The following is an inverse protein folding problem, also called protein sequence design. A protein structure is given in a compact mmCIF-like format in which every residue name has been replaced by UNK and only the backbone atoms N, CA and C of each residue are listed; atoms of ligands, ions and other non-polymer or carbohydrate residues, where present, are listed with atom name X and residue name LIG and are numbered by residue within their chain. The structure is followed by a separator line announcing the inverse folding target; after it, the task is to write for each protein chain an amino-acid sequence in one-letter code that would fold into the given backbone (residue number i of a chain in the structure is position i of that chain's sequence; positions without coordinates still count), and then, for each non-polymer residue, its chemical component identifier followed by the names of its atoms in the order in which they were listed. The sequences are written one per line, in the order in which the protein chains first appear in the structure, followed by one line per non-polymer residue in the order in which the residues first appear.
data_IF_501279552825
#
_entry.id   IF_501279552825
#
_cell.length_a   1.000
_cell.length_b   1.000
_cell.length_c   1.000
_cell.angle_alpha   90.00
_cell.angle_beta   90.00
_cell.angle_gamma   90.00
#
_symmetry.space_group_name_H-M   'P 1'
#
loop_
_entity.id
_entity.type
_entity.pdbx_description
1 polymer ?
#
# COMPACT_ATOMS: atom_id res chain seq x y z
N UNK A 1 57.29 -3.42 38.09
CA UNK A 1 56.48 -3.70 36.42
C UNK A 1 54.78 -3.95 37.42
N UNK A 2 53.98 -3.30 37.23
CA UNK A 2 52.80 -4.10 37.36
C UNK A 2 52.20 -4.66 36.15
N UNK A 3 51.60 -5.20 36.42
CA UNK A 3 50.17 -5.48 35.11
C UNK A 3 49.17 -5.62 35.29
N UNK A 4 48.23 -5.03 35.67
CA UNK A 4 47.28 -5.22 35.90
C UNK A 4 46.10 -6.15 35.04
N UNK A 5 45.23 -6.97 36.00
CA UNK A 5 44.50 -7.72 35.26
C UNK A 5 43.02 -7.14 36.33
N UNK A 6 42.09 -6.53 35.22
CA UNK A 6 40.90 -6.11 35.59
C UNK A 6 39.63 -7.42 36.02
N UNK A 7 39.09 -7.64 36.57
CA UNK A 7 37.88 -8.37 36.90
C UNK A 7 36.97 -8.29 35.93
N UNK A 8 36.30 -9.18 35.04
CA UNK A 8 35.51 -9.58 33.84
C UNK A 8 33.96 -9.44 34.71
N UNK A 9 33.46 -8.58 34.03
CA UNK A 9 32.04 -8.41 34.66
C UNK A 9 31.21 -9.17 34.36
N UNK A 10 30.59 -9.93 35.44
CA UNK A 10 29.09 -11.01 35.27
C UNK A 10 27.62 -10.30 35.15
N UNK A 11 27.52 -10.60 33.45
CA UNK A 11 25.74 -10.61 33.27
C UNK A 11 25.18 -10.68 34.11
N UNK A 12 24.16 -10.15 35.02
CA UNK A 12 23.37 -10.67 35.45
C UNK A 12 22.29 -10.96 34.66
N UNK A 13 21.66 -11.53 34.96
CA UNK A 13 20.47 -12.01 33.76
C UNK A 13 19.12 -11.63 34.28
N UNK A 14 18.84 -10.39 34.10
CA UNK A 14 17.36 -9.58 34.40
C UNK A 14 16.37 -11.27 34.21
N UNK A 15 14.82 -11.27 35.00
CA UNK A 15 13.85 -12.04 35.03
C UNK A 15 12.94 -12.37 33.41
N UNK A 16 13.05 -13.04 33.11
CA UNK A 16 12.45 -13.24 31.84
C UNK A 16 11.11 -12.60 31.84
N UNK A 17 10.69 -12.11 30.37
CA UNK A 17 9.48 -11.38 29.52
C UNK A 17 9.13 -12.77 29.03
N UNK A 18 7.56 -12.88 29.96
CA UNK A 18 7.16 -14.54 29.55
C UNK A 18 6.61 -14.09 28.18
N UNK A 19 6.38 -14.23 26.63
CA UNK A 19 5.79 -14.53 26.00
C UNK A 19 4.21 -15.01 25.90
N UNK A 20 3.21 -14.37 26.09
CA UNK A 20 2.32 -14.00 26.07
C UNK A 20 1.47 -13.12 25.61
N UNK A 21 0.86 -12.55 24.91
CA UNK A 21 0.29 -11.22 24.42
C UNK A 21 0.17 -11.25 22.47
N UNK A 22 -0.13 -12.04 21.94
CA UNK A 22 -0.38 -11.93 20.48
C UNK A 22 -2.09 -11.54 20.84
N UNK A 23 -2.35 -10.46 20.54
CA UNK A 23 -4.01 -9.91 20.28
C UNK A 23 -4.25 -10.79 19.29
N UNK A 24 -5.71 -11.65 19.75
CA UNK A 24 -6.15 -12.13 18.61
C UNK A 24 -6.54 -10.64 18.11
N UNK A 25 -6.33 -10.40 16.55
CA UNK A 25 -6.97 -9.77 15.27
C UNK A 25 -8.36 -10.56 15.13
N UNK A 26 -9.16 -9.82 15.70
CA UNK A 26 -10.61 -10.66 15.33
C UNK A 26 -11.03 -10.41 13.48
N UNK A 27 -10.96 -11.41 13.14
CA UNK A 27 -11.43 -11.89 12.02
C UNK A 27 -12.70 -10.82 11.38
N UNK A 28 -12.43 -9.58 10.20
CA UNK A 28 -14.15 -9.35 9.79
C UNK A 28 -15.06 -10.28 9.74
N UNK A 29 -16.17 -9.84 9.62
CA UNK A 29 -17.23 -10.24 9.57
C UNK A 29 -17.24 -10.89 7.39
N UNK A 30 -17.99 -12.29 7.42
CA UNK A 30 -17.93 -12.67 6.34
C UNK A 30 -18.72 -11.93 4.51
N UNK A 31 -19.30 -11.48 5.05
CA UNK A 31 -19.88 -10.30 4.33
C UNK A 31 -18.74 -9.32 3.84
N UNK A 32 -17.20 -9.58 3.95
CA UNK A 32 -16.35 -8.22 3.18
C UNK A 32 -15.19 -9.60 3.47
N UNK A 33 -15.35 -10.51 2.75
CA UNK A 33 -14.18 -11.53 2.76
C UNK A 33 -13.97 -10.94 0.73
N UNK A 34 -12.64 -10.13 0.82
CA UNK A 34 -12.25 -10.32 -0.19
C UNK A 34 -11.73 -11.61 -0.34
N UNK A 35 -11.61 -12.35 -1.50
CA UNK A 35 -11.43 -13.47 -1.94
C UNK A 35 -9.62 -13.46 -2.13
N UNK A 36 -9.40 -14.83 -1.19
CA UNK A 36 -8.33 -14.88 -0.78
C UNK A 36 -7.65 -14.65 -2.36
N UNK A 37 -6.30 -14.22 -2.78
CA UNK A 37 -5.59 -14.27 -3.66
C UNK A 37 -6.47 -13.23 -4.96
N UNK A 38 -5.86 -12.30 -5.07
CA UNK A 38 -6.15 -11.13 -6.03
C UNK A 38 -4.82 -10.00 -6.11
N UNK A 39 -4.00 -10.50 -6.89
CA UNK A 39 -2.97 -9.33 -7.07
C UNK A 39 -3.09 -8.42 -8.21
N UNK A 40 -2.89 -7.22 -8.87
CA UNK A 40 -3.67 -6.40 -9.61
C UNK A 40 -3.14 -7.01 -11.20
N UNK A 41 -2.75 -7.60 -11.25
CA UNK A 41 -2.43 -8.57 -12.67
C UNK A 41 -3.43 -9.85 -12.20
N UNK A 42 -3.38 -10.91 -11.42
CA UNK A 42 -4.96 -11.76 -11.37
C UNK A 42 -5.78 -11.23 -11.95
N UNK A 43 -6.23 -9.72 -10.97
CA UNK A 43 -7.39 -8.79 -11.32
C UNK A 43 -7.48 -8.54 -12.65
N UNK A 44 -6.32 -8.39 -13.05
CA UNK A 44 -6.42 -7.51 -14.91
C UNK A 44 -6.99 -8.54 -15.88
N UNK A 45 -6.47 -9.75 -15.47
CA UNK A 45 -6.78 -11.07 -16.37
C UNK A 45 -7.84 -11.35 -16.49
N UNK A 46 -8.36 -11.50 -15.03
CA UNK A 46 -10.14 -11.81 -14.87
C UNK A 46 -10.78 -10.44 -15.26
N UNK A 47 -10.77 -9.13 -15.09
CA UNK A 47 -10.87 -7.92 -15.72
C UNK A 47 -10.51 -7.37 -16.84
N UNK A 48 -10.48 -7.42 -17.76
CA UNK A 48 -9.41 -6.78 -18.76
C UNK A 48 -9.59 -5.41 -18.89
N UNK A 49 -11.18 -5.43 -19.00
CA UNK A 49 -11.63 -3.94 -19.16
C UNK A 49 -11.41 -2.75 -18.36
N UNK A 50 -10.58 -3.50 -17.07
CA UNK A 50 -10.13 -2.10 -15.96
C UNK A 50 -8.63 -1.17 -16.67
N UNK A 51 -8.46 -1.97 -17.61
CA UNK A 51 -7.06 -1.04 -18.38
C UNK A 51 -7.86 -0.40 -19.23
N UNK A 52 -9.07 0.12 -19.18
CA UNK A 52 -10.05 1.37 -20.12
C UNK A 52 -10.60 1.75 -19.04
N UNK A 53 -9.25 2.73 -18.24
CA UNK A 53 -9.68 4.10 -17.20
C UNK A 53 -9.74 4.92 -17.81
N UNK A 54 -10.94 5.01 -17.42
CA UNK A 54 -12.31 6.19 -17.44
C UNK A 54 -11.68 7.91 -16.97
N UNK A 55 -10.56 7.64 -16.09
CA UNK A 55 -9.96 8.88 -15.66
C UNK A 55 -9.26 8.99 -16.61
N UNK A 56 -8.00 8.17 -17.41
CA UNK A 56 -6.97 8.01 -17.95
C UNK A 56 -7.39 8.56 -19.06
N UNK A 57 -8.97 8.43 -19.85
CA UNK A 57 -9.44 9.20 -21.38
C UNK A 57 -10.00 10.55 -21.21
N UNK A 58 -10.06 11.17 -19.82
CA UNK A 58 -10.65 12.41 -20.14
C UNK A 58 -9.25 13.35 -19.60
N UNK A 59 -8.40 12.86 -19.05
CA UNK A 59 -7.13 13.46 -18.85
C UNK A 59 -5.86 13.34 -19.81
N UNK A 60 -5.85 12.22 -20.78
CA UNK A 60 -4.43 12.72 -21.03
C UNK A 60 -5.20 12.64 -22.90
N UNK A 61 -4.30 13.15 -23.57
CA UNK A 61 -4.36 13.93 -24.87
C UNK A 61 -5.04 12.26 -25.77
N UNK A 62 -5.83 12.95 -26.67
CA UNK A 62 -6.06 11.11 -27.12
C UNK A 62 -5.70 10.71 -28.24
N UNK A 63 -4.95 10.94 -28.78
CA UNK A 63 -3.32 10.23 -29.29
C UNK A 63 -2.85 9.25 -28.13
N UNK A 64 -2.03 10.39 -27.29
CA UNK A 64 -1.33 9.35 -25.77
C UNK A 64 -2.09 8.11 -25.29
N UNK A 65 -3.68 8.82 -25.32
CA UNK A 65 -4.49 7.81 -24.67
C UNK A 65 -4.83 6.14 -25.47
N UNK A 66 -4.88 6.92 -27.13
CA UNK A 66 -4.58 5.55 -27.80
C UNK A 66 -3.40 4.83 -27.86
N UNK A 67 -2.36 5.22 -28.11
CA UNK A 67 -0.95 4.34 -27.49
C UNK A 67 -0.73 4.14 -26.54
N UNK A 68 -1.27 4.62 -25.11
CA UNK A 68 -1.33 3.77 -24.00
C UNK A 68 -2.30 2.78 -24.25
N UNK A 69 -3.86 2.69 -24.86
CA UNK A 69 -4.91 1.44 -25.10
C UNK A 69 -3.67 0.33 -25.75
N UNK A 70 -3.53 0.93 -26.80
CA UNK A 70 -2.55 -0.02 -27.80
C UNK A 70 -1.65 -1.06 -27.03
N UNK A 71 -0.72 -0.19 -26.32
CA UNK A 71 0.86 -0.71 -25.66
C UNK A 71 0.10 -2.06 -24.73
N UNK A 72 -1.30 -1.56 -24.35
CA UNK A 72 -1.97 -2.50 -23.49
C UNK A 72 -2.70 -3.69 -24.32
N UNK A 73 -2.92 -3.44 -25.75
CA UNK A 73 -3.14 -4.88 -26.25
C UNK A 73 -2.90 -6.05 -25.90
N UNK A 74 -2.34 -6.11 -26.29
CA UNK A 74 -0.87 -7.76 -25.20
C UNK A 74 0.26 -7.22 -24.47
N UNK A 75 -0.50 -6.79 -23.47
CA UNK A 75 1.02 -6.06 -22.61
C UNK A 75 1.11 -7.98 -21.73
N UNK A 76 -0.15 -7.87 -21.71
CA UNK A 76 -0.18 -9.72 -20.26
C UNK A 76 0.34 -10.91 -21.30
N UNK A 77 1.24 -10.65 -22.72
CA UNK A 77 1.42 -11.83 -23.30
C UNK A 77 3.12 -11.26 -23.53
N UNK A 78 3.43 -10.53 -23.17
CA UNK A 78 4.74 -10.01 -23.55
C UNK A 78 5.41 -10.73 -22.34
N UNK A 79 7.41 -10.90 -22.94
CA UNK A 79 8.05 -11.77 -21.99
C UNK A 79 8.41 -11.13 -20.74
N UNK A 80 8.22 -9.74 -20.56
CA UNK A 80 8.28 -8.73 -19.14
C UNK A 80 6.72 -9.73 -18.26
N UNK A 81 5.69 -9.18 -18.65
CA UNK A 81 4.64 -9.57 -17.84
C UNK A 81 5.03 -11.21 -17.00
N UNK A 82 5.56 -12.21 -17.80
CA UNK A 82 5.70 -13.22 -16.81
C UNK A 82 7.01 -12.86 -15.72
N UNK A 83 7.86 -12.31 -15.92
CA UNK A 83 8.46 -11.95 -15.00
C UNK A 83 7.68 -10.93 -13.72
N UNK A 84 6.83 -9.98 -14.24
CA UNK A 84 5.55 -9.59 -13.40
C UNK A 84 4.89 -10.72 -12.52
N UNK A 85 4.34 -11.82 -13.57
CA UNK A 85 4.09 -12.63 -12.46
C UNK A 85 4.60 -13.88 -12.06
N UNK A 86 5.53 -14.21 -12.22
CA UNK A 86 6.52 -14.81 -11.25
C UNK A 86 6.92 -13.81 -9.94
N UNK A 87 7.30 -12.34 -9.82
CA UNK A 87 7.34 -11.50 -9.21
C UNK A 87 6.06 -11.64 -8.16
N UNK A 88 4.58 -10.97 -8.69
CA UNK A 88 3.81 -10.84 -8.10
C UNK A 88 3.22 -12.08 -7.41
N UNK A 89 3.15 -13.57 -7.87
CA UNK A 89 2.93 -15.28 -6.62
C UNK A 89 3.73 -14.76 -5.56
N UNK A 90 4.83 -13.95 -5.19
CA UNK A 90 5.29 -14.16 -4.05
C UNK A 90 5.62 -13.21 -3.58
N UNK A 91 4.61 -12.03 -3.63
CA UNK A 91 4.89 -10.68 -3.24
C UNK A 91 4.02 -10.58 -1.51
N UNK A 92 3.09 -11.62 -1.04
CA UNK A 92 2.78 -11.77 0.49
C UNK A 92 4.08 -12.11 1.17
N UNK A 93 4.97 -13.04 0.38
CA UNK A 93 6.29 -13.70 1.05
C UNK A 93 7.40 -12.81 1.12
N UNK A 94 7.54 -11.68 0.29
CA UNK A 94 8.11 -10.79 0.64
C UNK A 94 8.16 -9.89 1.15
N UNK A 95 6.92 -8.88 1.40
CA UNK A 95 6.39 -8.51 2.52
C UNK A 95 6.48 -8.65 3.76
N UNK A 96 5.55 -9.71 3.36
CA UNK A 96 5.39 -9.79 5.42
C UNK A 96 6.40 -10.26 6.24
N UNK A 97 7.41 -10.98 5.94
CA UNK A 97 8.02 -10.93 6.81
C UNK A 97 8.70 -9.48 8.00
N UNK A 98 8.84 -8.47 6.73
CA UNK A 98 9.02 -7.05 7.10
C UNK A 98 7.80 -6.18 7.71
N UNK A 99 6.62 -6.76 7.47
CA UNK A 99 5.65 -6.04 8.36
C UNK A 99 5.66 -6.90 9.81
N UNK A 100 6.08 -8.51 10.06
CA UNK A 100 5.81 -8.69 11.03
C UNK A 100 7.30 -8.11 11.80
N UNK A 101 8.27 -7.96 11.20
CA UNK A 101 9.36 -7.34 11.59
C UNK A 101 9.40 -5.80 12.30
N UNK A 102 8.12 -5.66 11.59
CA UNK A 102 7.46 -3.83 12.43
C UNK A 102 8.46 -2.26 11.44
N UNK A 103 9.01 -3.14 9.73
CA UNK A 103 9.69 -2.48 9.47
C UNK A 103 8.71 -0.88 8.97
N UNK A 104 9.37 0.21 8.75
CA UNK A 104 8.96 0.89 8.30
C UNK A 104 8.75 0.55 6.41
N UNK A 105 7.05 0.88 6.35
CA UNK A 105 6.89 0.43 5.32
C UNK A 105 6.30 2.08 4.20
N UNK A 106 6.13 2.17 3.35
CA UNK A 106 5.44 3.24 2.82
C UNK A 106 4.92 2.88 1.83
N UNK A 107 4.36 3.22 0.92
CA UNK A 107 3.06 2.81 0.15
C UNK A 107 4.00 3.40 -1.04
N UNK A 108 3.96 2.63 -2.00
CA UNK A 108 4.83 3.10 -3.95
C UNK A 108 4.08 1.52 -4.89
N UNK A 109 3.91 2.70 -5.56
CA UNK A 109 2.89 1.62 -7.01
C UNK A 109 3.72 1.38 -7.83
N UNK A 110 4.87 1.88 -8.35
CA UNK A 110 5.48 2.00 -9.56
C UNK A 110 4.52 2.06 -10.77
N UNK A 111 3.12 2.73 -10.28
CA UNK A 111 2.30 3.30 -11.96
C UNK A 111 3.30 3.85 -12.85
N UNK A 112 2.83 3.49 -13.68
CA UNK A 112 4.01 3.50 -15.01
C UNK A 112 4.19 2.71 -15.59
N UNK A 113 4.32 1.42 -14.92
CA UNK A 113 4.85 0.05 -15.75
C UNK A 113 3.74 -0.48 -16.24
N UNK A 114 3.18 -0.95 -16.72
CA UNK A 114 2.36 -1.54 -17.86
C UNK A 114 1.49 -2.36 -17.28
N UNK A 115 0.12 -2.14 -16.71
CA UNK A 115 -1.28 -3.03 -16.16
C UNK A 115 -1.19 -2.43 -14.67
N UNK A 116 -0.03 -1.30 -14.26
CA UNK A 116 -0.32 -0.47 -13.14
C UNK A 116 -0.66 1.12 -13.31
N UNK A 117 -2.14 0.98 -13.86
CA UNK A 117 -3.19 2.77 -13.59
C UNK A 117 -2.85 3.33 -12.57
N UNK A 118 -2.37 4.53 -13.09
CA UNK A 118 -2.09 5.57 -11.88
C UNK A 118 -3.32 5.82 -11.24
N UNK A 119 -3.55 6.35 -9.88
CA UNK A 119 -4.97 6.36 -9.33
C UNK A 119 -5.22 4.93 -8.99
N UNK A 120 -5.58 4.17 -9.73
CA UNK A 120 -6.25 3.08 -9.10
C UNK A 120 -5.32 1.95 -8.75
N UNK A 121 -3.73 2.04 -8.94
CA UNK A 121 -3.14 1.01 -8.62
C UNK A 121 -2.83 1.16 -7.13
N UNK A 122 -2.91 2.40 -6.54
CA UNK A 122 -2.42 3.13 -5.25
C UNK A 122 -3.58 2.64 -3.93
N UNK A 123 -4.93 2.11 -4.51
CA UNK A 123 -5.60 1.60 -3.88
C UNK A 123 -5.62 -0.02 -3.59
N UNK A 124 -4.93 -0.98 -4.54
CA UNK A 124 -4.55 -2.01 -4.48
C UNK A 124 -3.16 -2.61 -3.51
N UNK A 125 -2.58 -1.16 -3.86
CA UNK A 125 -1.31 -1.73 -2.79
C UNK A 125 -1.75 -1.40 -1.76
N UNK A 126 -2.65 -0.54 -0.68
CA UNK A 126 -2.96 -0.65 0.48
C UNK A 126 -4.08 -2.11 0.86
N UNK A 127 -4.70 -2.28 0.11
CA UNK A 127 -5.38 -3.30 0.03
C UNK A 127 -4.53 -4.53 -0.09
N UNK A 128 -3.22 -5.04 -0.63
CA UNK A 128 -2.36 -5.49 -0.77
C UNK A 128 -1.95 -5.25 0.43
N UNK A 129 -1.18 -4.33 1.71
CA UNK A 129 -0.86 -4.30 2.54
C UNK A 129 -1.71 -4.83 3.91
N UNK A 130 -3.02 -4.70 3.80
CA UNK A 130 -3.77 -5.16 4.84
C UNK A 130 -4.12 -6.61 4.75
N UNK A 131 -3.83 -7.10 3.56
CA UNK A 131 -4.03 -9.10 2.96
C UNK A 131 -2.92 -9.11 3.61
N UNK A 132 -1.67 -8.92 3.66
CA UNK A 132 -0.35 -9.38 3.69
C UNK A 132 -0.32 -9.36 5.52
N UNK A 133 -0.96 -8.41 6.41
CA UNK A 133 -1.02 -8.62 8.14
C UNK A 133 -1.30 -7.04 7.89
N UNK A 134 -1.15 -6.02 7.83
CA UNK A 134 -1.08 -4.61 7.96
C UNK A 134 -3.10 -4.84 8.89
N UNK A 135 -3.24 -4.00 9.09
CA UNK A 135 -4.49 -2.94 9.39
C UNK A 135 -4.89 -1.93 9.08
N UNK A 136 -6.04 -1.78 8.08
CA UNK A 136 -6.53 -0.51 7.34
C UNK A 136 -5.78 0.66 7.58
N UNK A 137 -5.98 0.89 9.11
CA UNK A 137 -4.74 2.25 9.36
C UNK A 137 -3.52 2.39 9.33
N UNK A 138 -3.22 1.11 9.63
CA UNK A 138 -1.47 1.02 9.15
C UNK A 138 -0.95 1.21 7.42
N UNK A 139 -1.99 0.39 6.95
CA UNK A 139 -1.98 1.26 5.13
C UNK A 139 -2.20 2.10 4.90
N UNK A 140 -3.29 2.94 5.50
CA UNK A 140 -3.67 4.27 5.53
C UNK A 140 -2.13 5.49 5.81
N UNK A 141 -1.85 5.12 6.89
CA UNK A 141 -0.19 5.18 7.82
C UNK A 141 1.01 5.45 6.47
N UNK A 142 0.85 4.29 5.98
CA UNK A 142 2.03 4.05 5.12
C UNK A 142 2.04 4.82 3.65
N UNK A 143 0.46 5.42 3.44
CA UNK A 143 0.10 5.90 2.26
C UNK A 143 0.19 7.16 2.76
N UNK A 144 -0.01 8.19 3.82
CA UNK A 144 0.07 9.63 4.25
C UNK A 144 1.15 9.77 5.33
N UNK A 145 1.24 9.75 6.85
CA UNK A 145 2.01 10.26 7.58
C UNK A 145 3.51 10.05 7.34
N UNK A 146 4.02 8.64 7.01
CA UNK A 146 5.36 8.09 6.97
C UNK A 146 5.48 8.74 5.59
N UNK A 147 5.39 7.99 4.81
CA UNK A 147 5.85 9.53 2.90
C UNK A 147 5.89 11.05 3.59
N UNK A 148 4.78 11.62 4.55
CA UNK A 148 5.50 12.76 4.62
C UNK A 148 6.04 13.79 5.56
N UNK A 149 7.19 12.56 6.19
CA UNK A 149 7.86 12.51 7.11
C UNK A 149 9.32 12.62 6.38
N UNK A 150 8.92 11.74 5.10
CA UNK A 150 10.18 11.44 4.23
C UNK A 150 10.24 13.05 2.96
N UNK A 151 9.03 13.28 2.69
CA UNK A 151 8.94 14.69 1.52
C UNK A 151 8.73 15.73 1.96
N UNK A 152 8.20 16.25 2.77
CA UNK A 152 7.75 17.79 3.37
C UNK A 152 6.96 17.45 5.12
N UNK A 153 8.05 18.88 5.34
CA UNK A 153 7.36 18.89 6.58
C UNK A 153 5.95 19.16 6.87
N UNK A 154 4.97 19.38 6.14
CA UNK A 154 4.05 20.31 6.11
C UNK A 154 2.17 19.58 5.44
N UNK A 155 2.68 18.35 5.24
CA UNK A 155 1.98 17.08 4.66
C UNK A 155 1.99 15.59 5.29
N UNK A 156 0.56 14.76 4.74
CA UNK A 156 0.47 13.71 5.31
C UNK A 156 -0.08 13.52 6.40
N UNK A 157 -0.21 14.37 7.28
CA UNK A 157 -0.86 14.54 8.82
C UNK A 157 -2.32 15.58 8.75
N UNK A 158 -3.03 15.16 9.28
CA UNK A 158 -4.68 16.10 9.91
C UNK A 158 -4.12 16.85 10.72
N UNK A 159 -3.63 18.11 10.69
CA UNK A 159 -2.86 18.57 12.04
C UNK A 159 -2.92 20.26 12.18
N UNK A 160 -3.17 21.41 12.69
CA UNK A 160 -2.80 22.63 12.39
C UNK A 160 -1.19 22.67 11.75
N UNK A 161 -1.20 23.75 10.81
CA UNK A 161 0.39 24.40 10.22
C UNK A 161 0.33 23.39 9.14
N UNK A 162 -0.39 22.12 9.10
CA UNK A 162 -0.19 21.29 7.92
C UNK A 162 -1.20 21.78 6.36
N UNK A 163 -0.83 21.37 5.03
CA UNK A 163 -1.56 21.67 3.87
C UNK A 163 -3.17 20.88 4.29
N UNK A 164 -3.81 21.60 3.69
CA UNK A 164 -5.16 21.00 3.83
C UNK A 164 -5.32 20.21 2.42
N UNK A 165 -4.41 18.94 2.55
CA UNK A 165 -4.89 17.86 1.10
C UNK A 165 -5.15 16.84 1.92
N UNK A 166 -6.90 16.15 1.52
CA UNK A 166 -7.62 15.78 2.37
C UNK A 166 -8.85 15.15 1.24
N UNK A 167 -9.40 13.84 1.48
CA UNK A 167 -9.95 12.75 0.80
C UNK A 167 -10.97 12.56 2.32
N UNK A 168 -12.03 12.58 1.38
CA UNK A 168 -13.22 12.31 1.65
C UNK A 168 -13.73 10.92 1.17
N UNK A 169 -14.07 10.03 1.94
CA UNK A 169 -14.66 8.48 1.67
C UNK A 169 -16.35 8.30 2.72
N UNK A 170 -16.87 8.19 1.55
CA UNK A 170 -18.52 7.49 2.16
C UNK A 170 -18.38 6.09 3.33
N UNK A 171 -18.64 6.08 4.36
CA UNK A 171 -17.83 5.15 5.19
C UNK A 171 -16.89 5.00 5.74
N UNK A 172 -16.74 3.77 6.97
CA UNK A 172 -15.80 3.58 7.74
C UNK A 172 -14.31 2.95 6.98
N UNK A 173 -13.51 3.29 6.31
CA UNK A 173 -12.30 2.89 5.61
C UNK A 173 -11.14 2.11 6.83
N UNK A 174 -11.51 2.36 7.95
CA UNK A 174 -10.67 1.72 9.38
C UNK A 174 -11.19 -0.02 8.93
N UNK A 175 -12.61 0.32 9.05
CA UNK A 175 -13.33 -1.01 9.08
C UNK A 175 -12.78 -1.49 7.52
N UNK A 176 -12.97 -0.77 6.34
CA UNK A 176 -12.92 -1.55 4.84
C UNK A 176 -12.01 -0.75 4.19
N UNK A 177 -10.93 -1.14 3.93
CA UNK A 177 -10.08 -0.41 3.11
C UNK A 177 -10.44 -0.57 1.53
N UNK A 178 -11.06 -1.30 0.96
CA UNK A 178 -11.82 -1.22 -0.29
C UNK A 178 -12.73 0.03 -0.30
N UNK A 179 -13.21 0.62 0.53
CA UNK A 179 -13.72 1.92 0.27
C UNK A 179 -13.44 2.86 -0.43
N UNK A 180 -11.88 2.44 -0.37
CA UNK A 180 -11.50 4.02 -1.17
C UNK A 180 -10.96 3.97 -2.49
N UNK A 181 -11.60 3.01 -3.06
CA UNK A 181 -11.99 2.82 -4.62
C UNK A 181 -13.29 3.77 -4.81
N UNK A 182 -13.78 4.62 -3.74
CA UNK A 182 -14.89 5.65 -4.92
C UNK A 182 -14.86 6.83 -3.09
N UNK A 183 -13.87 7.68 -3.48
CA UNK A 183 -13.40 8.72 -2.80
C UNK A 183 -14.33 9.74 -3.22
N UNK A 184 -15.22 10.53 -2.50
CA UNK A 184 -16.22 11.56 -2.64
C UNK A 184 -15.95 12.53 -2.70
N UNK A 185 -14.82 13.15 -2.22
CA UNK A 185 -14.46 14.72 -2.76
C UNK A 185 -12.97 14.68 -2.18
N UNK A 186 -11.87 15.32 -3.23
CA UNK A 186 -10.79 15.44 -2.80
C UNK A 186 -10.40 17.50 -2.55
N UNK A 187 -9.96 17.27 -1.47
CA UNK A 187 -8.92 18.79 -1.39
C UNK A 187 -7.71 18.84 -1.51
N UNK A 188 -7.43 19.61 -2.31
CA UNK A 188 -6.14 20.12 -2.49
C UNK A 188 -5.78 21.90 -2.15
N UNK A 189 -4.23 22.08 -1.12
CA UNK A 189 -4.72 22.67 -0.68
C UNK A 189 -5.62 23.94 -0.17
N UNK A 190 -6.83 23.19 0.40
CA UNK A 190 -8.12 23.40 1.26
C UNK A 190 -8.88 23.92 -0.17
N UNK A 191 -8.54 23.75 -1.62
CA UNK A 191 -9.64 23.73 -2.71
C UNK A 191 -9.85 22.34 -2.69
N UNK A 192 -11.69 22.46 -2.73
CA UNK A 192 -12.28 21.47 -2.88
C UNK A 192 -11.96 21.38 -4.79
N UNK A 193 -12.23 19.88 -5.16
CA UNK A 193 -12.10 19.20 -6.20
C UNK A 193 -13.01 18.01 -6.17
N UNK A 194 -13.52 17.07 -7.28
CA UNK A 194 -14.22 16.14 -7.32
C UNK A 194 -14.68 15.75 -5.72
#
# INVERSE_FOLDING_TARGET
MNSHAAPTPVLRRGPGRSPSGRRQIAQPPASHRFPARRTIFEETERFPARLNDIIASQVLPADLYRSLRESLVDHLHLPHADRERRWSKNLRAKVTPFIEGGACIVAGTDSGEPGLIHGSSTRYELENFVRFGMTPLEAITAATSRPGKLLAPDIGELRPGFRADVILVKGDVTRNIGLLANVAHVFKDGVQYK
#
